data_IF_459917951577
#
_entry.id   IF_459917951577
#
_cell.length_a   1.000
_cell.length_b   1.000
_cell.length_c   1.000
_cell.angle_alpha   90.00
_cell.angle_beta   90.00
_cell.angle_gamma   90.00
#
_symmetry.space_group_name_H-M   'P 1'
#
loop_
_entity.id
_entity.type
_entity.pdbx_description
1 polymer ?
#
# COMPACT_ATOMS: atom_id res chain seq x y z
N UNK A 1 57.17 -71.51 5.90
CA UNK A 1 57.50 -70.11 5.93
C UNK A 1 57.13 -69.52 4.62
N UNK A 2 56.70 -68.35 4.62
CA UNK A 2 56.69 -67.69 3.50
C UNK A 2 55.16 -66.40 3.85
N UNK A 3 55.75 -65.41 4.50
CA UNK A 3 55.10 -64.21 4.56
C UNK A 3 54.99 -63.06 3.28
N UNK A 4 53.66 -63.42 2.75
CA UNK A 4 52.83 -62.69 1.27
C UNK A 4 52.59 -61.23 2.11
N UNK A 5 53.71 -60.21 1.95
CA UNK A 5 53.50 -58.83 2.08
C UNK A 5 52.09 -58.64 1.29
N UNK A 6 51.09 -57.78 1.96
CA UNK A 6 49.93 -57.16 1.18
C UNK A 6 50.96 -55.68 1.03
N UNK A 7 50.53 -54.88 0.36
CA UNK A 7 50.87 -53.44 -0.17
C UNK A 7 49.30 -52.98 -0.49
N UNK A 8 48.61 -52.28 0.24
CA UNK A 8 47.26 -51.52 -0.07
C UNK A 8 47.92 -50.64 -1.09
N UNK A 9 47.08 -50.43 -1.99
CA UNK A 9 46.91 -49.67 -3.31
C UNK A 9 45.87 -48.36 -2.68
N UNK A 10 46.96 -46.98 -2.80
CA UNK A 10 45.85 -45.78 -2.21
C UNK A 10 45.63 -45.45 -3.72
N UNK A 11 44.40 -45.26 -3.87
CA UNK A 11 43.51 -44.79 -5.18
C UNK A 11 43.51 -43.05 -4.75
N UNK A 12 44.10 -42.26 -5.34
CA UNK A 12 43.65 -40.72 -5.44
C UNK A 12 42.29 -40.41 -5.66
N UNK A 13 41.62 -40.26 -4.75
CA UNK A 13 40.34 -39.79 -4.82
C UNK A 13 40.11 -38.29 -5.04
N UNK A 14 40.02 -38.46 -6.60
CA UNK A 14 40.13 -36.68 -7.71
C UNK A 14 38.92 -36.31 -7.04
N UNK A 15 38.82 -35.13 -5.90
CA UNK A 15 37.64 -34.44 -6.10
C UNK A 15 36.83 -33.82 -7.22
N UNK A 16 35.81 -33.83 -8.14
CA UNK A 16 35.52 -33.00 -9.06
C UNK A 16 35.06 -31.89 -8.63
N UNK A 17 35.19 -31.06 -8.49
CA UNK A 17 34.51 -29.56 -8.14
C UNK A 17 33.62 -29.95 -9.50
N UNK A 18 32.27 -29.68 -8.76
CA UNK A 18 31.46 -29.18 -9.32
C UNK A 18 31.05 -27.79 -9.83
N UNK A 19 31.63 -27.76 -10.32
CA UNK A 19 30.89 -25.79 -10.49
C UNK A 19 29.43 -25.76 -10.58
N UNK A 20 28.65 -25.74 -9.72
CA UNK A 20 27.61 -24.71 -10.19
C UNK A 20 27.57 -24.03 -10.77
N UNK A 21 27.16 -23.85 -12.04
CA UNK A 21 26.62 -22.42 -12.10
C UNK A 21 25.42 -21.90 -11.42
N UNK A 22 25.43 -20.79 -10.88
CA UNK A 22 24.78 -20.43 -10.17
C UNK A 22 23.40 -20.03 -11.57
N UNK A 23 22.27 -20.28 -11.71
CA UNK A 23 21.56 -19.93 -12.74
C UNK A 23 21.51 -18.28 -12.89
N UNK A 24 21.78 -18.02 -13.85
CA UNK A 24 22.26 -16.21 -14.35
C UNK A 24 20.67 -15.16 -13.78
N UNK A 25 20.75 -14.72 -13.09
CA UNK A 25 19.66 -13.44 -12.75
C UNK A 25 18.71 -13.63 -13.88
N UNK A 26 17.40 -14.23 -13.90
CA UNK A 26 16.05 -13.85 -15.17
C UNK A 26 16.25 -12.69 -14.78
N UNK A 27 16.45 -11.41 -16.05
CA UNK A 27 16.19 -10.14 -16.18
C UNK A 27 14.96 -9.75 -14.71
N UNK A 28 14.95 -8.89 -14.66
CA UNK A 28 14.00 -8.77 -13.40
C UNK A 28 12.48 -8.50 -14.63
N UNK A 29 10.69 -8.75 -14.44
CA UNK A 29 9.65 -8.84 -15.55
C UNK A 29 9.79 -7.20 -15.99
N UNK A 30 9.06 -6.70 -16.93
CA UNK A 30 8.95 -5.79 -17.38
C UNK A 30 7.84 -4.98 -16.64
N UNK A 31 7.25 -5.70 -15.37
CA UNK A 31 5.82 -5.38 -14.87
C UNK A 31 6.45 -5.59 -13.06
N UNK A 32 5.42 -4.22 -12.08
CA UNK A 32 5.99 -4.57 -11.18
C UNK A 32 4.55 -5.59 -10.51
N UNK A 33 3.77 -5.55 -10.96
CA UNK A 33 2.36 -6.21 -9.78
C UNK A 33 1.65 -7.76 -10.93
N UNK A 34 1.25 -8.37 -10.72
CA UNK A 34 -0.49 -8.84 -11.30
C UNK A 34 -1.17 -8.46 -10.73
N UNK A 35 -2.63 -7.82 -10.91
CA UNK A 35 -3.71 -7.30 -10.11
C UNK A 35 -4.64 -8.50 -9.86
N UNK A 36 -5.62 -8.57 -8.73
CA UNK A 36 -6.37 -9.48 -8.69
C UNK A 36 -7.15 -10.22 -9.95
N UNK A 37 -6.90 -8.98 -11.09
CA UNK A 37 -7.79 -9.30 -11.90
C UNK A 37 -6.96 -10.00 -12.87
N UNK A 38 -5.80 -10.25 -12.72
CA UNK A 38 -5.00 -11.35 -13.55
C UNK A 38 -4.10 -10.35 -14.22
N UNK A 39 -3.99 -9.20 -14.50
CA UNK A 39 -3.36 -8.27 -15.32
C UNK A 39 -2.23 -7.80 -14.54
N UNK A 40 -1.16 -7.74 -15.88
CA UNK A 40 0.19 -7.21 -15.24
C UNK A 40 0.15 -5.61 -15.23
N UNK A 41 0.78 -5.59 -14.27
CA UNK A 41 0.93 -3.58 -14.16
C UNK A 41 2.19 -3.26 -13.72
N UNK A 42 2.69 -2.58 -14.95
CA UNK A 42 3.63 -2.04 -15.18
C UNK A 42 4.01 -0.66 -14.57
N UNK A 43 5.13 -0.25 -14.01
CA UNK A 43 5.58 1.69 -13.78
C UNK A 43 4.58 2.29 -13.91
N UNK A 44 4.39 2.88 -13.23
CA UNK A 44 3.38 4.31 -13.57
C UNK A 44 4.13 5.38 -14.72
N UNK A 45 3.36 5.83 -15.85
CA UNK A 45 4.47 6.77 -16.79
C UNK A 45 4.33 7.70 -16.07
N UNK A 46 5.66 8.48 -16.11
CA UNK A 46 6.19 10.11 -15.40
C UNK A 46 6.81 10.41 -15.97
N UNK A 47 6.26 11.82 -16.69
CA UNK A 47 6.61 13.00 -17.69
C UNK A 47 8.32 12.78 -17.19
N UNK A 48 9.17 13.28 -18.69
CA UNK A 48 10.54 13.03 -18.15
C UNK A 48 10.94 14.27 -17.43
N UNK A 49 10.21 15.60 -17.31
CA UNK A 49 10.32 16.39 -16.21
C UNK A 49 10.24 15.83 -14.29
N UNK A 50 9.36 15.32 -14.24
CA UNK A 50 9.45 14.76 -13.43
C UNK A 50 10.08 13.33 -13.18
N UNK A 51 10.08 12.58 -13.91
CA UNK A 51 10.95 11.20 -14.10
C UNK A 51 12.77 12.09 -12.90
N UNK A 52 13.07 12.80 -14.42
CA UNK A 52 14.51 13.28 -14.04
C UNK A 52 14.44 14.20 -12.37
N UNK A 53 13.56 14.70 -12.16
CA UNK A 53 13.61 15.76 -10.31
C UNK A 53 13.42 14.07 -9.35
N UNK A 54 12.47 13.23 -10.00
CA UNK A 54 13.08 11.92 -8.69
C UNK A 54 13.62 10.91 -8.84
N UNK A 55 14.42 11.30 -10.35
CA UNK A 55 15.95 9.98 -10.01
C UNK A 55 16.81 11.25 -9.12
N UNK A 56 16.76 12.51 -9.54
CA UNK A 56 17.29 13.29 -8.42
C UNK A 56 17.15 12.84 -7.05
N UNK A 57 16.12 13.33 -6.72
CA UNK A 57 15.89 13.08 -5.19
C UNK A 57 16.08 11.66 -4.86
N UNK A 58 16.07 10.54 -5.55
CA UNK A 58 16.91 8.98 -5.05
C UNK A 58 18.16 9.14 -4.81
N UNK A 59 18.96 9.51 -6.12
CA UNK A 59 20.42 10.03 -6.11
C UNK A 59 20.60 10.89 -4.41
N UNK A 60 20.41 11.90 -4.09
CA UNK A 60 20.44 12.81 -2.92
C UNK A 60 20.01 11.48 -1.54
N UNK A 61 19.09 11.02 -1.89
CA UNK A 61 19.11 10.26 -1.02
C UNK A 61 20.17 8.78 -0.79
N UNK A 62 19.94 8.59 -1.74
CA UNK A 62 21.36 7.51 -1.90
C UNK A 62 22.65 7.88 -1.30
N UNK A 63 23.04 9.30 -1.46
CA UNK A 63 24.15 9.72 -1.04
C UNK A 63 24.30 10.11 0.38
N UNK A 64 22.97 10.36 0.71
CA UNK A 64 22.98 10.73 2.23
C UNK A 64 22.73 9.45 3.10
N UNK A 65 22.44 8.38 2.76
CA UNK A 65 22.55 6.91 3.50
C UNK A 65 24.04 6.53 3.31
N UNK A 66 25.09 6.82 2.25
CA UNK A 66 26.32 6.54 2.14
C UNK A 66 27.05 6.91 2.95
N UNK A 67 26.81 8.49 2.99
CA UNK A 67 27.02 9.07 4.44
C UNK A 67 26.99 9.36 5.86
N UNK A 68 25.52 8.61 6.22
CA UNK A 68 24.84 8.40 7.35
C UNK A 68 24.00 6.95 6.74
N UNK A 69 24.22 6.04 7.52
CA UNK A 69 24.03 4.83 7.51
C UNK A 69 22.69 4.14 8.32
N UNK A 70 21.93 5.59 8.52
CA UNK A 70 20.84 5.24 9.49
C UNK A 70 19.74 4.67 9.00
N UNK A 71 18.47 4.07 9.97
CA UNK A 71 17.36 4.24 9.27
C UNK A 71 16.53 5.14 8.51
N UNK A 72 16.87 6.25 9.01
CA UNK A 72 16.04 7.43 8.72
C UNK A 72 16.69 7.60 7.04
N UNK A 73 17.62 7.68 6.80
CA UNK A 73 18.39 7.73 5.42
C UNK A 73 17.67 6.48 4.61
N UNK A 74 17.99 5.20 4.90
CA UNK A 74 17.48 3.93 4.20
C UNK A 74 15.47 4.05 3.94
N UNK A 75 15.03 4.81 4.88
CA UNK A 75 13.85 5.35 4.88
C UNK A 75 13.63 5.68 3.59
N UNK A 76 14.41 7.29 3.66
CA UNK A 76 14.08 8.31 2.28
C UNK A 76 14.53 7.35 0.86
N UNK A 77 15.81 6.57 0.85
CA UNK A 77 15.62 5.71 -0.20
C UNK A 77 14.70 5.20 -0.85
N UNK A 78 14.49 3.96 0.30
CA UNK A 78 12.89 3.37 -0.04
C UNK A 78 12.02 3.95 -0.49
N UNK A 79 11.73 5.36 0.07
CA UNK A 79 10.47 6.25 -0.15
C UNK A 79 10.69 6.59 -1.74
N UNK A 80 11.67 6.98 -2.21
CA UNK A 80 11.96 7.89 -3.20
C UNK A 80 12.34 6.45 -4.47
N UNK A 81 12.39 6.02 -4.15
CA UNK A 81 12.50 4.27 -5.20
C UNK A 81 11.37 4.36 -5.40
N UNK A 82 10.16 4.28 -4.43
CA UNK A 82 9.03 4.05 -4.84
C UNK A 82 7.89 5.41 -5.62
N UNK A 83 8.60 6.35 -5.29
CA UNK A 83 7.89 7.40 -6.09
C UNK A 83 8.12 7.36 -7.67
N UNK A 84 9.67 6.78 -7.98
CA UNK A 84 9.48 6.71 -9.29
C UNK A 84 9.10 5.52 -10.19
N UNK A 85 7.74 4.90 -9.30
CA UNK A 85 6.87 3.48 -9.40
C UNK A 85 7.53 2.14 -9.47
N UNK A 86 9.31 2.17 -8.73
CA UNK A 86 9.87 1.03 -8.73
C UNK A 86 9.60 -0.04 -7.53
N UNK A 87 8.42 -0.35 -7.15
CA UNK A 87 7.93 -0.70 -6.00
C UNK A 87 8.49 -1.71 -5.61
N UNK A 88 8.81 -2.65 -6.25
CA UNK A 88 9.38 -4.06 -6.22
C UNK A 88 10.61 -3.40 -5.76
N UNK A 89 11.81 -3.02 -6.12
CA UNK A 89 13.10 -2.39 -5.68
C UNK A 89 13.06 -1.68 -4.17
N UNK A 90 11.85 -1.09 -3.95
CA UNK A 90 11.85 -0.17 -2.62
C UNK A 90 11.42 -1.41 -2.32
N UNK A 91 10.44 -2.73 -1.97
CA UNK A 91 10.13 -4.02 -1.35
C UNK A 91 12.05 -4.06 -0.84
N UNK A 92 12.55 -3.97 -1.62
CA UNK A 92 14.20 -4.74 -1.23
C UNK A 92 14.46 -3.94 -0.54
N UNK A 93 14.91 -2.35 -0.29
CA UNK A 93 15.17 -1.48 0.75
C UNK A 93 14.27 -1.71 1.28
N UNK A 94 13.32 -1.67 1.80
CA UNK A 94 12.74 -1.64 3.15
C UNK A 94 13.01 -3.15 3.65
N UNK A 95 13.31 -4.18 2.97
CA UNK A 95 13.67 -5.47 3.85
C UNK A 95 15.28 -5.28 4.04
N UNK A 96 16.13 -4.92 3.30
CA UNK A 96 17.17 -4.57 4.00
C UNK A 96 17.39 -3.71 5.12
N UNK A 97 16.20 -3.15 5.26
CA UNK A 97 16.03 -1.94 6.49
C UNK A 97 15.73 -2.62 7.70
N UNK A 98 14.68 -3.68 7.72
CA UNK A 98 14.06 -4.34 8.71
C UNK A 98 15.03 -5.68 9.26
N UNK A 99 16.05 -6.11 8.18
CA UNK A 99 17.05 -6.80 8.49
C UNK A 99 17.75 -6.39 9.67
N UNK A 100 18.08 -5.25 9.24
CA UNK A 100 19.07 -4.02 10.06
C UNK A 100 18.55 -3.76 11.05
N UNK A 101 17.17 -3.01 11.36
CA UNK A 101 16.95 -2.50 11.92
C UNK A 101 15.29 -3.45 12.69
N UNK A 102 15.85 -4.27 13.23
CA UNK A 102 14.34 -5.36 13.15
C UNK A 102 13.42 -4.56 14.50
N UNK A 103 13.74 -3.51 14.92
CA UNK A 103 13.11 -3.17 15.93
C UNK A 103 12.24 -1.51 16.11
N UNK A 104 12.50 -1.46 14.75
CA UNK A 104 12.48 -0.22 14.27
C UNK A 104 10.94 -0.68 12.65
N UNK A 105 9.82 0.05 13.47
CA UNK A 105 8.47 -0.25 12.98
C UNK A 105 8.19 0.48 11.43
N UNK A 106 9.07 1.37 11.26
CA UNK A 106 8.86 2.48 9.51
C UNK A 106 9.06 1.62 9.00
N UNK A 107 10.16 0.35 8.48
CA UNK A 107 10.73 -0.64 8.24
C UNK A 107 9.18 -1.62 7.74
N UNK A 108 8.88 -1.93 8.53
CA UNK A 108 7.16 -2.96 8.03
C UNK A 108 6.07 -2.31 7.30
N UNK A 109 6.03 -0.67 8.33
CA UNK A 109 4.86 0.17 7.95
C UNK A 109 5.12 0.40 6.00
N UNK A 110 6.50 1.10 5.55
CA UNK A 110 6.90 0.97 4.71
C UNK A 110 6.36 -0.08 3.56
N UNK A 111 7.27 -1.26 3.85
CA UNK A 111 7.42 -2.22 3.40
C UNK A 111 5.95 -3.02 2.92
N UNK A 112 4.95 -3.03 4.20
CA UNK A 112 3.54 -3.37 4.05
C UNK A 112 2.55 -2.55 3.15
N UNK A 113 3.05 -1.17 3.16
CA UNK A 113 2.58 -0.33 2.40
C UNK A 113 2.78 -0.83 0.66
N UNK A 114 3.92 -1.30 0.47
CA UNK A 114 4.71 -1.26 -1.00
C UNK A 114 3.72 -2.99 -1.25
N UNK A 115 3.70 -3.77 -0.06
CA UNK A 115 2.88 -4.91 -0.58
C UNK A 115 1.30 -4.66 -0.60
N UNK A 116 0.54 -3.93 -0.10
CA UNK A 116 -0.53 -3.60 -0.75
C UNK A 116 -0.42 -3.05 -2.15
N UNK A 117 0.16 -2.39 -2.48
CA UNK A 117 0.45 -2.15 -4.13
C UNK A 117 0.47 -3.12 -4.78
N UNK A 118 1.33 -3.69 -4.62
CA UNK A 118 2.01 -4.97 -5.40
C UNK A 118 1.20 -6.48 -5.43
N UNK A 119 -0.29 -5.97 -4.52
CA UNK A 119 -1.08 -7.10 -4.48
C UNK A 119 -0.76 -7.99 -3.66
N UNK A 120 0.04 -8.17 -2.81
CA UNK A 120 0.58 -9.39 -2.21
C UNK A 120 0.30 -9.11 -0.53
N UNK A 121 -1.57 -9.04 -0.39
CA UNK A 121 -1.66 -8.42 0.54
C UNK A 121 -1.80 -9.23 1.94
N UNK A 122 -1.44 -10.81 2.01
CA UNK A 122 -0.71 -11.90 2.85
C UNK A 122 0.48 -11.04 3.24
N UNK A 123 1.31 -10.51 2.88
CA UNK A 123 2.55 -9.95 2.79
C UNK A 123 2.18 -8.77 3.66
N UNK A 124 1.28 -8.07 3.17
CA UNK A 124 1.17 -6.09 3.69
C UNK A 124 0.21 -6.52 4.98
N UNK A 125 -0.49 -7.62 5.35
CA UNK A 125 -0.84 -8.23 7.00
C UNK A 125 0.33 -8.05 7.59
N UNK A 126 1.36 -9.61 7.24
CA UNK A 126 1.99 -9.50 8.14
C UNK A 126 3.35 -8.69 8.62
N UNK A 127 3.76 -7.76 7.75
CA UNK A 127 4.45 -6.54 8.14
C UNK A 127 3.54 -5.81 8.91
N UNK A 128 2.51 -5.23 8.69
CA UNK A 128 1.94 -3.94 9.22
C UNK A 128 1.31 -4.52 11.02
N UNK A 129 1.16 -5.77 10.90
CA UNK A 129 1.21 -6.36 11.85
C UNK A 129 2.25 -6.40 13.08
N UNK A 130 3.17 -6.57 12.28
CA UNK A 130 4.56 -7.02 13.10
C UNK A 130 4.49 -5.08 13.51
N UNK A 131 4.68 -4.33 12.22
CA UNK A 131 4.32 -2.86 12.82
C UNK A 131 3.67 -2.36 13.44
N UNK A 132 2.50 -2.51 14.35
CA UNK A 132 1.65 -2.51 15.17
C UNK A 132 2.26 -3.55 16.80
N UNK A 133 2.17 -4.26 16.62
CA UNK A 133 3.48 -4.72 17.71
C UNK A 133 4.40 -3.93 18.20
N UNK A 134 5.31 -3.63 17.16
CA UNK A 134 6.45 -2.42 17.58
C UNK A 134 5.74 -1.06 18.35
N UNK A 135 5.13 -0.50 17.59
CA UNK A 135 4.62 0.54 18.33
C UNK A 135 3.77 0.44 19.87
N UNK A 136 3.32 -0.74 19.94
CA UNK A 136 2.25 -0.73 21.18
C UNK A 136 2.98 -0.39 22.30
N UNK A 137 2.17 0.18 23.21
CA UNK A 137 2.61 1.18 24.42
C UNK A 137 3.82 2.43 23.95
N UNK A 138 4.49 2.75 22.69
CA UNK A 138 5.26 3.79 22.61
C UNK A 138 4.98 4.85 22.54
N UNK A 139 5.27 6.19 22.43
CA UNK A 139 4.79 7.57 22.17
C UNK A 139 4.51 7.30 20.28
N UNK A 140 3.86 7.83 20.08
CA UNK A 140 2.98 8.08 18.37
C UNK A 140 3.86 9.30 18.54
N UNK A 141 4.54 8.98 16.95
CA UNK A 141 5.79 10.00 15.88
C UNK A 141 5.08 10.66 14.87
N UNK A 142 5.67 11.96 14.60
CA UNK A 142 4.63 12.23 13.28
C UNK A 142 5.65 11.86 12.17
N UNK A 143 5.03 11.52 11.05
CA UNK A 143 5.86 10.91 10.05
C UNK A 143 5.89 11.91 8.90
N UNK A 144 7.07 12.51 8.10
CA UNK A 144 7.49 13.58 7.70
C UNK A 144 6.64 13.26 6.26
N UNK A 145 6.05 14.34 5.45
CA UNK A 145 5.22 13.83 4.12
C UNK A 145 6.65 13.86 3.41
N UNK A 146 6.38 12.79 2.34
CA UNK A 146 7.29 12.22 1.18
C UNK A 146 7.35 13.42 0.12
N UNK A 147 6.49 13.93 -0.47
CA UNK A 147 6.27 15.41 -1.14
C UNK A 147 5.65 16.28 -0.17
N UNK A 148 5.92 17.82 -0.19
CA UNK A 148 5.42 18.55 0.60
C UNK A 148 4.14 18.69 -0.04
N UNK A 149 2.90 19.63 1.02
CA UNK A 149 1.70 19.51 0.91
C UNK A 149 1.52 21.35 0.66
N UNK A 150 0.36 21.85 0.61
CA UNK A 150 0.10 23.34 0.91
C UNK A 150 0.28 23.76 1.63
N UNK A 151 0.26 23.55 2.58
CA UNK A 151 0.83 24.06 3.87
C UNK A 151 2.45 23.65 4.25
N UNK A 152 2.82 22.46 3.96
CA UNK A 152 4.12 21.58 4.25
C UNK A 152 4.25 21.60 6.00
N UNK A 153 3.20 21.44 6.47
CA UNK A 153 2.64 20.52 7.23
C UNK A 153 2.35 18.68 7.55
N UNK A 154 2.92 18.40 8.20
CA UNK A 154 2.65 16.68 8.05
C UNK A 154 1.23 16.45 8.47
N UNK A 155 0.27 15.52 7.60
CA UNK A 155 -0.77 15.24 8.12
C UNK A 155 -1.18 13.81 9.02
N UNK A 156 0.11 13.20 9.05
CA UNK A 156 -0.20 11.73 9.65
C UNK A 156 0.88 11.62 10.78
N UNK A 157 0.52 9.82 11.26
CA UNK A 157 2.08 10.12 12.31
C UNK A 157 2.12 8.07 11.86
N UNK A 158 3.23 8.07 12.39
CA UNK A 158 3.45 6.43 12.39
C UNK A 158 2.45 5.81 12.76
N UNK A 159 1.99 5.67 13.93
CA UNK A 159 0.95 4.53 14.39
C UNK A 159 -0.02 4.81 13.36
N UNK A 160 -1.11 5.90 12.89
CA UNK A 160 -1.94 6.03 12.22
C UNK A 160 -1.65 5.74 10.82
N UNK A 161 -0.58 5.88 10.29
CA UNK A 161 -0.28 5.42 9.08
C UNK A 161 -0.39 3.41 9.03
N UNK A 162 0.06 3.42 10.39
CA UNK A 162 0.71 1.51 10.79
C UNK A 162 -1.08 1.03 11.07
N UNK A 163 -1.89 1.65 11.21
CA UNK A 163 -3.28 1.40 11.50
C UNK A 163 -4.43 1.51 10.24
N UNK A 164 -4.11 2.29 9.29
CA UNK A 164 -4.52 2.97 8.53
C UNK A 164 -4.38 1.85 7.31
N UNK A 165 -3.01 1.24 6.98
CA UNK A 165 -2.83 0.87 5.91
C UNK A 165 -2.72 -0.75 6.09
N UNK A 166 -2.42 -0.92 7.88
CA UNK A 166 -3.34 -2.74 8.24
C UNK A 166 -4.84 -2.99 7.93
N UNK A 167 -5.51 -1.62 8.46
CA UNK A 167 -7.17 -1.51 7.95
C UNK A 167 -7.37 -1.85 6.32
N UNK A 168 -6.64 -1.36 5.44
CA UNK A 168 -6.92 -1.01 4.27
C UNK A 168 -6.23 -3.06 3.77
N UNK A 169 -5.70 -3.15 4.14
CA UNK A 169 -4.83 -4.74 3.45
C UNK A 169 -5.93 -5.88 3.87
N UNK A 170 -6.24 -5.98 4.91
CA UNK A 170 -7.69 -6.88 5.77
C UNK A 170 -8.96 -6.04 4.77
N UNK A 171 -8.68 -4.88 4.09
CA UNK A 171 -10.57 -4.76 3.49
C UNK A 171 -10.14 -5.47 2.51
N UNK A 172 -9.14 -5.28 1.70
CA UNK A 172 -8.56 -5.69 -0.01
C UNK A 172 -9.02 -6.80 0.13
N UNK A 173 -8.32 -7.69 1.23
CA UNK A 173 -8.59 -9.50 1.74
C UNK A 173 -10.39 -9.60 2.08
N UNK A 174 -10.96 -8.27 1.79
CA UNK A 174 -11.65 -9.30 2.02
C UNK A 174 -12.17 -9.94 3.87
N UNK A 175 -11.72 -8.90 4.74
CA UNK A 175 -11.53 -9.79 6.34
C UNK A 175 -11.67 -8.62 6.49
N UNK A 176 -13.58 -8.24 6.65
CA UNK A 176 -14.12 -7.51 7.02
C UNK A 176 -14.08 -6.90 8.83
N UNK A 177 -13.94 -7.84 9.40
CA UNK A 177 -14.20 -8.27 11.15
C UNK A 177 -12.57 -7.33 11.46
N UNK A 178 -11.65 -7.77 10.93
CA UNK A 178 -9.97 -7.46 11.32
C UNK A 178 -9.90 -5.91 10.96
N UNK A 179 -10.37 -5.89 9.67
CA UNK A 179 -10.27 -3.94 9.17
C UNK A 179 -10.94 -3.64 9.59
N UNK A 180 -12.27 -3.54 10.35
CA UNK A 180 -13.15 -2.86 11.17
C UNK A 180 -12.13 -2.77 12.94
N UNK A 181 -11.32 -3.49 12.67
CA UNK A 181 -10.74 -3.14 14.24
C UNK A 181 -9.69 -2.70 14.11
N UNK A 182 -8.52 -2.34 13.13
CA UNK A 182 -7.65 -1.88 12.77
C UNK A 182 -7.67 -0.02 12.37
N UNK A 183 -9.15 0.00 11.44
CA UNK A 183 -9.71 1.23 11.41
C UNK A 183 -10.20 1.83 12.98
N UNK A 184 -10.57 0.96 13.65
CA UNK A 184 -11.18 1.46 15.12
C UNK A 184 -9.73 2.16 15.65
N UNK A 185 -8.40 1.35 16.19
CA UNK A 185 -7.03 1.25 16.20
C UNK A 185 -6.98 3.15 15.76
N UNK A 186 -6.83 3.12 14.16
CA UNK A 186 -6.54 4.00 13.16
C UNK A 186 -7.18 5.46 13.87
N UNK A 187 -8.70 5.49 14.03
CA UNK A 187 -9.10 6.72 15.02
C UNK A 187 -8.98 6.52 16.23
N UNK A 188 -8.53 6.13 17.38
CA UNK A 188 -7.80 6.44 18.81
C UNK A 188 -6.90 7.51 18.16
N UNK A 189 -5.91 7.18 17.45
CA UNK A 189 -4.69 8.04 16.44
C UNK A 189 -5.35 9.04 16.13
N UNK A 190 -6.08 9.56 15.67
CA UNK A 190 -6.34 10.26 14.47
C UNK A 190 -6.42 11.83 14.95
N UNK A 191 -5.91 12.65 15.40
CA UNK A 191 -5.66 13.71 16.01
C UNK A 191 -6.00 15.00 15.16
N UNK A 192 -6.02 14.94 14.30
CA UNK A 192 -6.58 15.72 13.09
C UNK A 192 -7.34 16.15 12.26
N UNK A 193 -8.08 16.55 11.26
CA UNK A 193 -8.96 16.28 10.32
C UNK A 193 -8.43 15.27 9.16
N UNK A 194 -7.91 15.84 8.78
CA UNK A 194 -6.84 14.95 7.87
C UNK A 194 -7.31 13.50 8.04
N UNK A 195 -6.33 13.27 9.00
CA UNK A 195 -6.34 11.76 9.95
C UNK A 195 -8.18 11.03 10.15
N UNK A 196 -8.77 11.81 10.19
CA UNK A 196 -9.99 11.54 11.07
C UNK A 196 -11.23 11.36 9.72
N UNK A 197 -10.88 12.63 8.31
CA UNK A 197 -11.88 11.65 7.07
C UNK A 197 -11.07 10.87 6.54
N UNK A 198 -9.99 10.77 6.15
CA UNK A 198 -9.45 9.46 5.78
C UNK A 198 -9.52 8.37 6.11
N UNK A 199 -8.93 8.05 7.66
CA UNK A 199 -9.88 6.92 8.34
C UNK A 199 -11.41 6.58 8.40
N UNK A 200 -12.15 7.64 9.15
CA UNK A 200 -13.73 7.21 8.83
C UNK A 200 -14.49 6.60 7.38
N UNK A 201 -13.71 7.45 5.86
CA UNK A 201 -13.91 6.73 4.93
C UNK A 201 -14.32 5.47 4.90
N UNK A 202 -13.10 4.68 5.39
CA UNK A 202 -12.92 3.71 4.94
C UNK A 202 -14.08 2.33 6.55
N UNK A 203 -14.35 3.25 7.22
CA UNK A 203 -15.17 2.75 8.02
C UNK A 203 -16.80 3.20 7.35
N UNK A 204 -16.82 3.63 6.69
CA UNK A 204 -18.08 3.65 5.70
C UNK A 204 -19.40 4.28 5.92
N UNK A 205 -19.48 3.56 7.41
CA UNK A 205 -21.04 3.84 8.68
C UNK A 205 -21.06 4.87 9.84
N UNK A 206 -19.91 5.71 9.86
CA UNK A 206 -19.95 6.87 10.42
C UNK A 206 -20.13 6.49 11.96
N UNK A 207 -18.86 6.33 12.61
CA UNK A 207 -18.87 6.64 14.30
C UNK A 207 -18.53 7.64 14.60
N UNK A 208 -18.43 8.68 13.53
CA UNK A 208 -17.73 10.07 13.97
C UNK A 208 -18.53 11.08 13.08
N UNK A 209 -19.19 12.52 13.81
CA UNK A 209 -19.85 13.22 13.09
C UNK A 209 -18.75 14.08 12.28
N UNK A 210 -19.21 14.43 10.47
CA UNK A 210 -18.49 14.67 9.52
C UNK A 210 -18.85 15.85 9.36
N UNK A 211 -18.66 17.08 9.13
CA UNK A 211 -19.03 18.57 9.44
C UNK A 211 -18.76 18.84 8.02
N UNK A 212 -19.34 20.72 7.27
CA UNK A 212 -19.22 20.63 6.12
C UNK A 212 -17.67 21.55 6.25
N UNK A 213 -17.59 21.65 7.05
CA UNK A 213 -16.55 22.96 7.60
C UNK A 213 -15.05 22.90 8.00
N UNK A 214 -15.14 21.54 7.99
CA UNK A 214 -13.71 21.05 8.40
C UNK A 214 -12.41 21.22 7.59
N UNK A 215 -11.39 21.91 8.13
CA UNK A 215 -9.92 22.63 7.60
C UNK A 215 -9.11 21.11 6.98
N UNK A 216 -9.46 20.87 5.81
CA UNK A 216 -8.52 19.58 5.33
C UNK A 216 -7.71 19.92 4.56
N UNK A 217 -6.41 19.26 4.25
CA UNK A 217 -4.83 19.80 3.44
C UNK A 217 -5.06 18.79 2.26
N UNK A 218 -5.19 17.77 2.46
CA UNK A 218 -4.84 16.75 1.74
C UNK A 218 -5.78 15.78 1.17
N UNK A 219 -6.62 15.23 2.40
CA UNK A 219 -8.23 14.41 2.04
C UNK A 219 -9.56 14.58 1.75
N UNK A 220 -9.52 15.70 0.80
CA UNK A 220 -10.84 16.31 0.44
C UNK A 220 -11.48 15.18 -0.37
N UNK A 221 -10.92 14.66 -1.06
CA UNK A 221 -12.27 13.64 -1.63
C UNK A 221 -12.44 12.91 -0.76
N UNK A 222 -12.23 12.20 0.34
CA UNK A 222 -12.28 11.50 1.50
C UNK A 222 -13.78 12.49 2.48
N UNK A 223 -13.08 13.59 2.56
CA UNK A 223 -14.26 14.67 2.99
C UNK A 223 -15.67 14.81 1.94
N UNK A 224 -15.93 14.89 1.10
CA UNK A 224 -16.84 15.06 0.42
C UNK A 224 -17.49 13.86 0.34
N UNK A 225 -17.05 12.57 -0.02
CA UNK A 225 -17.27 10.80 0.18
C UNK A 225 -18.13 10.68 1.34
N UNK A 226 -17.84 11.26 2.41
CA UNK A 226 -18.39 10.94 4.10
C UNK A 226 -19.59 11.68 4.07
N UNK A 227 -19.93 13.03 3.11
CA UNK A 227 -20.64 14.02 3.47
C UNK A 227 -21.95 13.31 2.54
N UNK A 228 -21.45 12.62 1.21
CA UNK A 228 -22.67 11.97 0.66
C UNK A 228 -23.00 10.61 1.16
N UNK A 229 -22.42 9.95 2.42
CA UNK A 229 -22.79 9.00 2.77
C UNK A 229 -23.43 9.12 3.67
N UNK A 230 -23.49 10.79 4.42
CA UNK A 230 -24.53 11.41 5.10
C UNK A 230 -26.02 11.74 4.12
N UNK A 231 -25.54 11.92 3.22
CA UNK A 231 -27.20 12.46 2.41
C UNK A 231 -26.74 14.24 2.03
N UNK A 232 -25.54 14.75 2.64
CA UNK A 232 -25.19 15.96 2.67
C UNK A 232 -25.19 16.68 1.26
N UNK A 233 -24.83 15.35 0.65
CA UNK A 233 -24.71 15.99 -1.17
C UNK A 233 -24.95 14.89 -1.73
N UNK A 234 -25.05 14.82 -3.26
CA UNK A 234 -25.63 13.99 -4.01
C UNK A 234 -24.72 13.36 -4.56
N UNK A 235 -24.15 12.24 -4.84
CA UNK A 235 -23.21 11.40 -5.30
C UNK A 235 -22.82 11.59 -6.65
N UNK A 236 -23.78 12.02 -7.81
CA UNK A 236 -23.23 13.21 -8.85
C UNK A 236 -22.24 14.20 -8.76
N UNK A 237 -22.33 14.64 -7.50
CA UNK A 237 -21.04 15.69 -6.97
C UNK A 237 -20.00 15.26 -6.55
N UNK A 238 -19.71 14.24 -6.43
CA UNK A 238 -18.95 13.87 -6.20
C UNK A 238 -18.02 12.43 -7.06
N UNK A 239 -18.47 12.01 -8.06
CA UNK A 239 -18.11 11.13 -9.15
C UNK A 239 -17.44 12.16 -10.43
N UNK A 240 -16.58 11.96 -10.32
CA UNK A 240 -15.28 12.89 -11.39
C UNK A 240 -14.72 11.87 -12.29
N UNK A 241 -15.20 11.09 -12.87
CA UNK A 241 -14.53 9.92 -13.81
C UNK A 241 -14.85 10.96 -14.91
N UNK A 242 -14.30 11.78 -16.11
CA UNK A 242 -14.17 12.28 -17.11
C UNK A 242 -13.74 10.88 -18.09
N UNK A 243 -14.88 10.63 -19.36
CA UNK A 243 -14.31 10.03 -20.29
C UNK A 243 -12.97 10.09 -21.18
N UNK A 244 -12.77 11.95 -21.17
CA UNK A 244 -11.60 12.78 -21.63
C UNK A 244 -10.77 12.94 -20.34
N UNK A 245 -9.13 12.06 -20.85
CA UNK A 245 -8.31 12.53 -19.97
C UNK A 245 -7.59 11.47 -19.05
N UNK A 246 -6.66 11.23 -18.55
CA UNK A 246 -6.32 10.57 -17.61
C UNK A 246 -6.83 10.47 -16.25
N UNK A 247 -7.86 9.66 -15.40
CA UNK A 247 -7.89 10.18 -14.05
C UNK A 247 -7.12 10.78 -13.31
N UNK A 248 -7.35 11.77 -12.41
CA UNK A 248 -6.65 11.92 -10.91
C UNK A 248 -6.51 10.62 -10.18
N UNK A 249 -5.43 10.97 -8.81
CA UNK A 249 -5.57 10.27 -7.81
C UNK A 249 -6.91 10.27 -7.09
N UNK A 250 -7.18 11.81 -6.53
CA UNK A 250 -8.79 11.67 -6.59
C UNK A 250 -9.99 11.40 -6.87
N UNK A 251 -9.99 11.28 -8.28
CA UNK A 251 -11.14 10.65 -9.25
C UNK A 251 -11.54 9.21 -8.63
N UNK A 252 -10.32 9.04 -8.58
CA UNK A 252 -10.84 7.69 -8.15
C UNK A 252 -10.78 7.15 -7.40
N UNK A 253 -10.43 7.78 -6.17
CA UNK A 253 -10.62 7.78 -4.68
C UNK A 253 -12.09 8.09 -4.60
N UNK A 254 -12.51 8.72 -5.32
CA UNK A 254 -14.31 9.41 -4.96
C UNK A 254 -14.95 8.46 -6.11
N UNK A 255 -14.69 7.89 -6.74
CA UNK A 255 -15.23 7.13 -7.83
C UNK A 255 -15.41 5.47 -7.29
N UNK A 256 -14.16 4.81 -6.32
CA UNK A 256 -14.64 3.84 -5.59
C UNK A 256 -15.44 3.67 -4.57
N UNK A 257 -15.53 5.11 -3.79
CA UNK A 257 -16.11 5.67 -2.50
C UNK A 257 -17.75 5.41 -3.41
N UNK A 258 -18.12 6.04 -4.16
CA UNK A 258 -19.54 6.21 -4.89
C UNK A 258 -19.75 4.54 -5.50
N UNK A 259 -18.93 3.93 -6.08
CA UNK A 259 -19.47 2.66 -6.13
C UNK A 259 -19.58 1.56 -5.03
N UNK A 260 -18.71 1.97 -3.56
CA UNK A 260 -18.93 1.01 -2.45
C UNK A 260 -20.51 1.58 -1.76
N UNK A 261 -20.64 2.67 -2.27
CA UNK A 261 -21.84 3.13 -1.90
C UNK A 261 -23.39 2.56 -2.99
N UNK A 262 -23.18 2.57 -3.86
CA UNK A 262 -23.92 2.14 -4.90
C UNK A 262 -24.50 0.25 -3.90
N UNK A 263 -22.93 -0.50 -3.56
CA UNK A 263 -22.91 -1.61 -3.27
C UNK A 263 -23.55 -1.84 -1.91
N UNK A 264 -23.61 -1.37 -1.12
CA UNK A 264 -24.20 -1.15 0.13
C UNK A 264 -25.60 -0.70 0.43
N UNK A 265 -25.99 -0.09 -0.69
CA UNK A 265 -27.43 0.11 -0.78
C UNK A 265 -28.15 -0.85 -1.93
N UNK A 266 -27.69 -2.35 -2.08
CA UNK A 266 -27.96 -3.14 -3.00
C UNK A 266 -28.34 -2.90 -4.25
N UNK A 267 -27.46 -1.74 -4.71
CA UNK A 267 -27.84 -1.52 -6.10
C UNK A 267 -26.21 -2.09 -7.10
N UNK A 268 -26.23 -3.12 -7.05
CA UNK A 268 -25.10 -4.28 -7.65
C UNK A 268 -24.40 -3.77 -9.16
N UNK A 269 -25.94 -3.62 -9.60
CA UNK A 269 -25.08 -3.57 -11.17
C UNK A 269 -24.49 -2.02 -11.24
N UNK A 270 -24.83 -0.93 -11.35
CA UNK A 270 -24.37 0.50 -10.63
C UNK A 270 -23.24 0.22 -10.29
N UNK A 271 -23.01 -0.32 -8.74
CA UNK A 271 -21.64 -0.77 -8.33
C UNK A 271 -20.61 -1.21 -9.03
N UNK A 272 -20.93 -2.62 -9.58
CA UNK A 272 -20.08 -3.19 -10.79
C UNK A 272 -19.54 -2.15 -11.90
N UNK A 273 -20.77 -1.61 -12.57
CA UNK A 273 -20.51 -0.28 -13.81
C UNK A 273 -19.08 0.82 -13.28
N UNK A 274 -19.55 1.43 -12.17
CA UNK A 274 -18.24 2.28 -11.53
C UNK A 274 -17.08 1.61 -11.25
N UNK A 275 -17.22 0.41 -10.62
CA UNK A 275 -15.55 -0.35 -10.00
C UNK A 275 -14.66 -0.36 -11.84
N UNK A 276 -15.93 -1.14 -12.67
CA UNK A 276 -15.14 -1.34 -13.96
C UNK A 276 -14.68 -0.13 -14.57
N UNK A 277 -15.37 1.16 -14.53
CA UNK A 277 -14.60 1.85 -15.33
C UNK A 277 -13.59 2.75 -14.09
N UNK A 278 -13.49 2.47 -12.96
CA UNK A 278 -12.46 2.92 -12.26
C UNK A 278 -10.94 1.73 -13.01
N UNK A 279 -11.23 0.80 -13.20
CA UNK A 279 -10.55 -0.17 -13.28
C UNK A 279 -9.76 -0.27 -15.07
N UNK A 280 -10.58 0.13 -15.43
CA UNK A 280 -10.54 0.55 -17.05
C UNK A 280 -9.31 1.82 -17.05
N UNK A 281 -9.94 2.78 -15.99
CA UNK A 281 -8.90 4.32 -16.16
C UNK A 281 -7.56 3.81 -15.61
N UNK A 282 -6.65 3.02 -16.72
CA UNK A 282 -5.29 2.85 -16.89
C UNK A 282 -4.98 4.61 -16.40
N UNK A 283 -3.78 4.02 -15.57
CA UNK A 283 -2.68 4.98 -14.92
C UNK A 283 -2.77 5.24 -13.56
N UNK A 284 -3.74 4.99 -13.15
CA UNK A 284 -3.88 5.02 -11.55
C UNK A 284 -3.52 3.77 -10.61
N UNK A 285 -3.43 2.54 -11.17
CA UNK A 285 -3.32 1.35 -10.40
C UNK A 285 -2.80 1.25 -9.09
N UNK A 286 -1.99 1.67 -8.99
CA UNK A 286 -1.47 2.12 -7.54
C UNK A 286 -2.12 2.72 -6.38
N UNK A 287 -3.96 3.77 -7.16
CA UNK A 287 -3.74 4.16 -5.70
C UNK A 287 -5.24 3.29 -5.14
N UNK A 288 -5.31 3.26 -3.90
CA UNK A 288 -6.42 2.90 -3.10
C UNK A 288 -7.80 2.29 -3.59
N UNK A 289 -8.15 3.54 -4.08
CA UNK A 289 -9.40 3.70 -4.78
C UNK A 289 -9.31 2.49 -6.06
N UNK A 290 -8.74 2.50 -6.85
CA UNK A 290 -8.21 1.66 -7.64
C UNK A 290 -8.54 0.43 -7.37
N UNK A 291 -6.99 -0.03 -6.36
CA UNK A 291 -6.95 -1.59 -5.39
C UNK A 291 -8.19 -1.81 -5.17
N UNK A 292 -9.31 -1.26 -4.47
CA UNK A 292 -10.47 -1.74 -4.07
C UNK A 292 -11.47 -2.34 -5.09
N UNK A 293 -11.63 -1.28 -6.03
CA UNK A 293 -12.41 -1.77 -7.33
C UNK A 293 -12.21 -2.69 -7.69
N UNK A 294 -11.17 -3.04 -8.00
CA UNK A 294 -10.10 -4.47 -8.47
C UNK A 294 -10.95 -5.57 -7.35
N UNK A 295 -10.69 -5.42 -6.14
CA UNK A 295 -10.55 -6.06 -4.72
C UNK A 295 -12.33 -6.76 -4.95
N UNK A 296 -12.86 -5.29 -5.30
CA UNK A 296 -14.58 -6.13 -5.40
C UNK A 296 -15.05 -7.02 -6.44
N UNK A 297 -14.70 -6.77 -7.62
CA UNK A 297 -14.60 -7.56 -8.75
C UNK A 297 -14.26 -8.61 -8.80
N UNK A 298 -12.79 -8.42 -8.15
CA UNK A 298 -12.30 -10.48 -7.97
C UNK A 298 -13.03 -10.86 -6.91
N UNK A 299 -14.06 -10.47 -6.34
CA UNK A 299 -14.66 -11.46 -5.62
C UNK A 299 -15.83 -12.17 -6.02
N UNK A 300 -15.79 -13.41 -5.59
CA UNK A 300 -17.18 -14.33 -5.78
C UNK A 300 -18.64 -14.02 -5.88
N UNK A 301 -19.06 -13.65 -6.67
CA UNK A 301 -20.66 -13.25 -6.37
C UNK A 301 -20.94 -14.36 -5.30
N UNK A 302 -21.62 -13.30 -4.14
CA UNK A 302 -22.10 -14.13 -3.17
C UNK A 302 -21.67 -13.96 -1.47
N UNK A 303 -20.31 -13.63 -1.54
CA UNK A 303 -20.01 -12.89 -0.35
C UNK A 303 -20.10 -11.39 -0.25
N UNK A 304 -21.02 -11.07 0.43
CA UNK A 304 -21.48 -9.84 0.59
C UNK A 304 -20.64 -8.56 0.90
N UNK A 305 -20.52 -7.81 0.16
CA UNK A 305 -19.86 -6.49 0.63
C UNK A 305 -19.58 -6.20 2.37
N UNK A 306 -19.54 -5.28 2.68
CA UNK A 306 -18.87 -4.66 3.96
C UNK A 306 -20.62 -4.13 4.41
N UNK A 307 -20.97 -5.52 4.61
CA UNK A 307 -22.46 -5.40 5.17
C UNK A 307 -22.68 -3.92 6.40
N UNK A 308 -24.29 -3.78 6.34
CA UNK A 308 -24.58 -2.77 7.26
C UNK A 308 -24.70 -3.16 8.40
N UNK A 309 -23.42 -2.72 9.37
CA UNK A 309 -23.19 -2.91 10.67
C UNK A 309 -24.85 -2.48 11.49
N UNK A 310 -25.32 -3.75 11.44
CA UNK A 310 -26.99 -3.11 12.08
C UNK A 310 -27.02 -1.96 13.43
N UNK A 311 -27.05 -0.61 13.06
CA UNK A 311 -27.61 0.12 14.10
C UNK A 311 -28.64 -0.31 14.94
N UNK A 312 -28.37 -0.62 16.53
CA UNK A 312 -29.20 -0.64 17.25
C UNK A 312 -30.19 0.64 17.37
#
# INVERSE_FOLDING_TARGET
MSRRRMVPLLFPAAALAACETRPGSEAAPSYEAVSLLGDTLVAPNLSDSLRAARERQLADAEAAYARDSSADALIWVGRRTAYLGRYRDAVEVFAAGATRFPEDARFYRHRGHRYITLRRLDLAVQDLDRAAQLIAGRPDEVEPDGLPNARNTPTSTLQSNIWYHLGLAYYLKGDFPNALRAYQECLQVSKNPDMLVATSNWLYLTLTPIRRDMDIIENGSYHRMLLMYQGVVPPDSVLRLSPAGEPSLEDVTAAYGVGAWHLVNGRQTEAERVFHAVVEAKGQWAAFGYLAAEAELARPSGRSGPGRAGTP
#
